data_IF_621870208795
#
_entry.id   IF_621870208795
#
_cell.length_a   1.000
_cell.length_b   1.000
_cell.length_c   1.000
_cell.angle_alpha   90.00
_cell.angle_beta   90.00
_cell.angle_gamma   90.00
#
_symmetry.space_group_name_H-M   'P 1'
#
loop_
_entity.id
_entity.type
_entity.pdbx_description
1 polymer ?
#
# COMPACT_ATOMS: atom_id res chain seq x y z
N UNK A 1 13.81 -14.83 -12.67
CA UNK A 1 12.72 -13.80 -12.21
C UNK A 1 11.84 -13.79 -10.96
N UNK A 2 12.52 -13.61 -10.21
CA UNK A 2 11.27 -13.57 -9.06
C UNK A 2 10.00 -13.27 -9.02
N UNK A 3 8.38 -13.58 -9.05
CA UNK A 3 7.65 -13.45 -8.91
C UNK A 3 7.00 -12.24 -8.18
N UNK A 4 7.08 -11.20 -8.95
CA UNK A 4 6.14 -9.84 -8.39
C UNK A 4 5.23 -10.03 -7.80
N UNK A 5 4.43 -10.11 -6.32
CA UNK A 5 3.22 -10.80 -5.87
C UNK A 5 2.62 -8.96 -5.96
N UNK A 6 0.95 -8.82 -6.42
CA UNK A 6 0.12 -8.16 -6.25
C UNK A 6 -0.69 -7.70 -4.93
N UNK A 7 -1.32 -6.46 -3.89
CA UNK A 7 -1.42 -6.71 -2.88
C UNK A 7 -2.92 -6.42 -3.43
N UNK A 8 -4.14 -7.02 -3.62
CA UNK A 8 -5.32 -6.91 -4.28
C UNK A 8 -6.82 -7.09 -2.64
N UNK A 9 -7.71 -6.57 -3.09
CA UNK A 9 -9.14 -6.57 -2.18
C UNK A 9 -9.33 -7.69 -1.29
N UNK A 10 -8.93 -8.65 -1.74
CA UNK A 10 -8.89 -10.12 -1.00
C UNK A 10 -8.47 -10.48 0.07
N UNK A 11 -7.25 -9.59 0.07
CA UNK A 11 -6.57 -9.57 1.52
C UNK A 11 -7.06 -9.25 2.63
N UNK A 12 -8.42 -8.29 2.11
CA UNK A 12 -8.68 -7.32 3.21
C UNK A 12 -10.54 -7.69 3.74
N UNK A 13 -10.85 -9.10 2.68
CA UNK A 13 -12.20 -9.46 2.70
C UNK A 13 -12.40 -10.05 4.41
N UNK A 14 -13.80 -9.36 4.48
CA UNK A 14 -14.22 -8.98 6.59
C UNK A 14 -13.85 -7.99 6.93
N UNK A 15 -12.61 -7.35 6.53
CA UNK A 15 -12.47 -5.78 7.05
C UNK A 15 -13.65 -4.67 6.88
N UNK A 16 -13.41 -3.76 7.88
CA UNK A 16 -14.12 -2.49 7.59
C UNK A 16 -14.51 -1.86 8.41
N UNK A 17 -14.41 0.12 8.63
CA UNK A 17 -14.93 0.82 10.01
C UNK A 17 -14.99 1.79 9.04
N UNK A 18 -16.22 2.24 9.85
CA UNK A 18 -16.56 3.59 9.48
C UNK A 18 -16.03 5.22 9.54
N UNK A 19 -15.39 4.70 10.70
CA UNK A 19 -14.06 5.93 11.17
C UNK A 19 -12.51 6.13 11.39
N UNK A 20 -12.26 4.76 10.26
CA UNK A 20 -10.54 4.67 10.16
C UNK A 20 -10.47 6.14 9.15
N UNK A 21 -9.30 6.62 9.60
CA UNK A 21 -8.74 8.10 8.90
C UNK A 21 -7.64 6.90 8.01
N UNK A 22 -6.72 6.90 8.56
CA UNK A 22 -5.68 6.28 8.49
C UNK A 22 -5.25 4.48 8.37
N UNK A 23 -5.38 3.98 7.45
CA UNK A 23 -4.84 2.31 7.56
C UNK A 23 -3.21 2.18 7.16
N UNK A 24 -2.77 0.98 8.44
CA UNK A 24 -1.47 0.50 8.30
C UNK A 24 -1.50 -0.24 7.89
N UNK A 25 -0.37 -0.58 6.88
CA UNK A 25 -0.35 -2.29 6.31
C UNK A 25 0.82 -2.81 5.89
N UNK A 26 0.92 -3.48 6.88
CA UNK A 26 2.33 -4.20 7.56
C UNK A 26 2.77 -5.47 6.24
N UNK A 27 3.34 -5.52 5.67
CA UNK A 27 3.40 -6.29 4.63
C UNK A 27 5.09 -7.70 5.03
N UNK A 28 5.67 -7.00 6.13
CA UNK A 28 7.13 -7.60 6.36
C UNK A 28 8.48 -7.19 5.49
N UNK A 29 7.75 -6.43 4.47
CA UNK A 29 8.89 -6.18 3.20
C UNK A 29 10.06 -5.53 3.33
N UNK A 30 9.85 -5.10 4.54
CA UNK A 30 10.87 -3.99 5.38
C UNK A 30 12.36 -5.00 5.86
N UNK A 31 11.65 -6.10 5.70
CA UNK A 31 12.49 -7.40 6.73
C UNK A 31 13.69 -7.27 5.69
N UNK A 32 13.58 -7.04 4.17
CA UNK A 32 14.19 -7.40 2.64
C UNK A 32 15.33 -6.15 2.62
N UNK A 33 14.94 -5.14 3.17
CA UNK A 33 15.89 -4.26 2.94
C UNK A 33 17.71 -4.27 3.29
N UNK A 34 17.61 -3.25 1.65
CA UNK A 34 19.26 -3.30 1.15
C UNK A 34 19.67 -4.58 -0.04
N UNK A 35 18.52 -5.49 -0.18
CA UNK A 35 18.36 -6.51 -1.13
C UNK A 35 17.56 -6.19 -2.33
N UNK A 36 18.48 -7.06 -3.59
CA UNK A 36 18.02 -6.42 -4.74
C UNK A 36 16.70 -7.28 -4.60
N UNK A 37 15.98 -8.00 -3.73
CA UNK A 37 14.30 -8.21 -4.18
C UNK A 37 13.77 -7.61 -3.55
N UNK A 38 14.11 -6.41 -2.72
CA UNK A 38 13.37 -4.97 -2.18
C UNK A 38 13.10 -4.32 -3.20
N UNK A 39 14.25 -3.88 -3.95
CA UNK A 39 14.35 -3.11 -5.39
C UNK A 39 13.94 -3.45 -6.61
N UNK A 40 13.92 -4.64 -7.45
CA UNK A 40 13.55 -5.28 -8.80
C UNK A 40 12.50 -5.93 -8.63
N UNK A 41 11.79 -6.80 -7.84
CA UNK A 41 11.00 -7.72 -7.07
C UNK A 41 10.28 -7.16 -6.03
N UNK A 42 9.91 -5.64 -5.94
CA UNK A 42 9.00 -5.39 -4.68
C UNK A 42 7.24 -6.09 -5.02
N UNK A 43 6.60 -6.03 -3.54
CA UNK A 43 5.23 -6.38 -3.66
C UNK A 43 4.96 -4.85 -4.13
N UNK A 44 3.28 -4.84 -5.01
CA UNK A 44 2.87 -2.99 -5.37
C UNK A 44 0.86 -3.66 -5.03
N UNK A 45 0.50 -2.30 -5.09
CA UNK A 45 -1.00 -2.59 -4.97
C UNK A 45 -1.52 -2.40 -5.91
N UNK A 46 -2.98 -3.01 -6.22
CA UNK A 46 -3.64 -3.35 -7.09
C UNK A 46 -4.75 -2.09 -7.52
N UNK A 47 -4.76 -1.66 -8.98
CA UNK A 47 -5.65 -0.69 -9.15
C UNK A 47 -7.26 -0.50 -8.54
N UNK A 48 -7.87 -1.95 -8.13
CA UNK A 48 -8.77 -2.47 -7.44
C UNK A 48 -8.70 -2.14 -6.03
N UNK A 49 -7.61 -1.82 -5.61
CA UNK A 49 -7.54 -1.98 -4.24
C UNK A 49 -8.41 -0.44 -3.15
N UNK A 50 -8.06 0.45 -4.09
CA UNK A 50 -7.95 2.23 -3.73
C UNK A 50 -10.13 2.28 -3.42
N UNK A 51 -10.41 1.89 -4.78
CA UNK A 51 -12.36 1.68 -4.98
C UNK A 51 -12.55 0.82 -3.63
N UNK A 52 -12.16 -0.07 -3.28
CA UNK A 52 -12.42 -1.17 -2.71
C UNK A 52 -12.03 -0.75 -0.81
N UNK A 53 -11.30 0.09 -0.63
CA UNK A 53 -10.86 0.34 0.19
C UNK A 53 -11.70 1.47 0.99
N UNK A 54 -12.21 2.45 -0.13
CA UNK A 54 -13.10 3.58 -0.10
C UNK A 54 -14.44 2.76 0.96
N UNK A 55 -15.07 1.46 -0.13
CA UNK A 55 -15.88 0.75 0.46
C UNK A 55 -16.30 0.57 1.77
N UNK A 56 -15.34 0.20 2.03
CA UNK A 56 -15.18 -0.65 3.32
C UNK A 56 -14.81 0.13 4.72
N UNK A 57 -13.86 1.25 4.32
CA UNK A 57 -13.51 2.48 5.04
C UNK A 57 -14.07 3.96 4.27
N UNK A 58 -15.17 4.37 4.46
CA UNK A 58 -15.41 5.27 3.85
C UNK A 58 -15.04 6.50 4.61
N UNK A 59 -14.37 6.86 5.00
CA UNK A 59 -13.24 8.01 5.99
C UNK A 59 -12.13 7.73 5.43
N UNK A 60 -11.22 6.68 5.12
CA UNK A 60 -10.11 6.50 4.73
C UNK A 60 -9.41 7.84 3.72
N UNK A 61 -8.67 8.30 4.52
CA UNK A 61 -7.64 9.51 4.06
C UNK A 61 -6.62 9.25 3.50
N UNK A 62 -5.62 8.07 4.20
CA UNK A 62 -4.13 7.57 3.59
C UNK A 62 -3.74 6.02 3.92
N UNK A 63 -3.25 6.19 3.81
CA UNK A 63 -2.75 4.02 3.61
C UNK A 63 -0.83 4.68 4.32
N UNK A 64 -0.87 4.12 5.04
CA UNK A 64 0.74 3.82 5.42
C UNK A 64 1.51 2.54 5.10
N UNK A 65 2.34 1.95 4.72
CA UNK A 65 2.91 0.81 4.13
C UNK A 65 4.20 0.89 4.07
N UNK A 66 4.79 -0.66 4.70
CA UNK A 66 6.36 -0.90 4.64
C UNK A 66 6.63 -1.28 3.24
N UNK A 67 6.45 -0.62 2.16
CA UNK A 67 6.61 -0.74 1.08
C UNK A 67 7.56 0.41 0.35
N UNK A 68 8.07 -0.11 -0.26
CA UNK A 68 9.16 1.01 -0.70
C UNK A 68 8.27 2.22 -1.93
N UNK A 69 7.37 1.09 -2.32
CA UNK A 69 6.20 2.15 -3.27
C UNK A 69 5.29 1.60 -3.88
N UNK A 70 3.70 2.08 -4.00
CA UNK A 70 2.67 1.50 -4.72
C UNK A 70 2.87 0.69 -5.77
N UNK A 71 3.90 1.09 -6.42
CA UNK A 71 4.36 0.66 -8.15
C UNK A 71 5.46 -0.42 -7.42
N UNK A 72 4.97 -1.52 -8.22
CA UNK A 72 5.93 -2.80 -8.18
C UNK A 72 6.76 -2.74 -9.65
N UNK A 73 7.92 -2.36 -9.71
CA UNK A 73 9.46 -2.27 -10.99
C UNK A 73 9.34 -3.13 -12.06
N UNK A 74 8.15 -3.97 -11.18
CA UNK A 74 8.20 -5.53 -12.54
C UNK A 74 6.75 -5.38 -13.48
N UNK A 75 5.40 -4.55 -12.59
CA UNK A 75 4.82 -4.48 -12.77
C UNK A 75 4.34 -3.10 -13.29
N UNK A 76 5.18 -1.80 -13.99
CA UNK A 76 4.60 -0.80 -14.18
C UNK A 76 3.57 -0.04 -14.17
N UNK A 77 2.94 -0.80 -15.49
CA UNK A 77 1.51 -0.49 -16.15
C UNK A 77 0.59 -0.47 -14.82
N UNK A 78 0.48 -1.91 -14.16
CA UNK A 78 -0.60 -1.89 -13.31
C UNK A 78 -0.37 -0.83 -11.84
N UNK A 79 1.07 -0.63 -11.55
CA UNK A 79 1.60 0.24 -10.85
C UNK A 79 1.16 1.39 -10.99
N UNK A 80 0.93 2.32 -12.10
CA UNK A 80 0.73 3.48 -12.63
C UNK A 80 -0.37 3.56 -12.80
N UNK A 81 -1.47 2.54 -12.96
CA UNK A 81 -2.85 2.31 -12.40
C UNK A 81 -3.57 2.84 -11.32
N UNK A 82 -2.61 2.25 -10.28
CA UNK A 82 -2.92 2.21 -8.79
C UNK A 82 -2.73 3.24 -8.22
N UNK A 83 -1.20 4.15 -8.18
CA UNK A 83 -0.78 5.50 -8.41
C UNK A 83 -2.19 6.60 -8.58
N UNK A 84 -2.28 6.61 -10.01
CA UNK A 84 -3.66 7.22 -10.69
C UNK A 84 -5.04 6.92 -9.94
N UNK A 85 -5.51 5.94 -9.48
CA UNK A 85 -6.87 5.70 -8.93
C UNK A 85 -6.74 5.91 -7.41
N UNK A 86 -5.40 5.79 -6.78
CA UNK A 86 -5.37 6.47 -5.49
C UNK A 86 -5.03 8.18 -4.98
N UNK A 87 -4.47 8.89 -6.18
CA UNK A 87 -4.03 10.01 -5.84
C UNK A 87 -4.91 11.01 -6.65
N UNK A 88 -5.34 10.71 -7.78
CA UNK A 88 -6.19 11.72 -8.78
C UNK A 88 -7.98 12.41 -8.46
N UNK A 89 -7.96 13.45 -7.36
CA UNK A 89 -8.95 13.99 -7.35
C UNK A 89 -10.04 13.98 -8.45
N UNK A 90 -9.49 13.65 -9.84
CA UNK A 90 -11.27 13.61 -10.32
C UNK A 90 -11.56 12.22 -10.79
N UNK A 91 -11.26 10.85 -9.84
CA UNK A 91 -11.48 9.79 -9.48
C UNK A 91 -12.24 10.20 -8.24
N UNK A 92 -12.42 10.88 -7.46
CA UNK A 92 -12.93 11.53 -5.87
C UNK A 92 -11.94 11.01 -5.08
N UNK A 93 -12.42 11.85 -3.79
CA UNK A 93 -11.57 11.91 -2.41
C UNK A 93 -10.22 10.97 -2.33
N UNK A 94 -8.61 11.61 -2.49
CA UNK A 94 -7.53 10.88 -2.75
C UNK A 94 -7.27 10.33 -1.14
N UNK A 95 -7.04 8.72 -1.67
CA UNK A 95 -6.25 8.40 -0.48
C UNK A 95 -5.10 8.48 -0.92
N UNK A 96 -4.48 9.38 0.43
CA UNK A 96 -2.78 9.36 0.23
C UNK A 96 -2.12 8.50 0.98
N UNK A 97 -0.37 8.25 0.35
CA UNK A 97 -0.04 7.12 0.50
C UNK A 97 1.41 7.45 1.17
N UNK A 98 1.32 6.87 2.16
CA UNK A 98 2.72 7.48 2.98
C UNK A 98 3.86 5.92 3.04
N UNK A 99 4.92 5.43 2.09
CA UNK A 99 5.43 4.82 1.39
C UNK A 99 6.58 4.67 2.71
N UNK A 100 7.33 3.17 2.47
CA UNK A 100 8.42 2.85 3.42
C UNK A 100 8.63 3.34 4.27
N UNK A 101 7.35 3.04 5.17
CA UNK A 101 7.30 3.10 6.56
C UNK A 101 8.25 1.81 7.47
N UNK A 102 8.74 2.49 8.32
CA UNK A 102 9.47 1.29 8.83
C UNK A 102 8.38 0.78 10.45
N UNK A 103 7.54 -0.34 9.80
CA UNK A 103 6.36 -0.79 10.83
C UNK A 103 6.83 -2.12 11.14
N UNK A 104 7.79 -2.41 11.72
CA UNK A 104 8.29 -3.58 12.13
C UNK A 104 9.03 -3.70 13.82
N UNK A 105 9.01 -2.07 14.37
CA UNK A 105 9.46 -1.97 15.20
C UNK A 105 8.82 -1.56 16.54
N UNK A 106 9.07 -2.37 17.34
CA UNK A 106 8.76 -2.09 19.05
C UNK A 106 9.19 -1.04 19.51
N UNK A 107 10.17 -0.20 19.11
CA UNK A 107 10.98 0.77 19.74
C UNK A 107 10.37 1.98 19.97
N UNK A 108 11.02 2.35 21.20
CA UNK A 108 10.57 3.63 21.56
C UNK A 108 11.34 4.82 20.97
N UNK A 109 10.26 5.89 20.68
CA UNK A 109 11.71 7.13 20.51
C UNK A 109 12.52 7.29 21.84
N UNK A 110 13.65 7.16 21.42
CA UNK A 110 14.50 6.98 22.26
C UNK A 110 14.73 8.76 21.97
N UNK A 111 14.39 9.70 22.95
CA UNK A 111 14.41 11.24 22.66
C UNK A 111 15.84 11.69 22.91
#
# INVERSE_FOLDING_TARGET
MGNCQIIGPELFSGLGNLATDLLMIKTGNSIEGGTDRYTLTPLGLSAELAPFLKMVFPKLRCIGMDLISVLSYSKREEGRKAHNIFLNPDKGEPILLNEDMKLDMDDHFNK
#
